data_IF_491741208366
#
_entry.id   IF_491741208366
#
_cell.length_a   1.000
_cell.length_b   1.000
_cell.length_c   1.000
_cell.angle_alpha   90.00
_cell.angle_beta   90.00
_cell.angle_gamma   90.00
#
_symmetry.space_group_name_H-M   'P 1'
#
loop_
_entity.id
_entity.type
_entity.pdbx_description
1 polymer ?
#
# COMPACT_ATOMS: atom_id res chain seq x y z
N UNK A 1 -41.56 19.87 -24.04
CA UNK A 1 -42.17 19.19 -22.82
C UNK A 1 -40.83 18.26 -22.24
N UNK A 2 -40.44 19.22 -21.05
CA UNK A 2 -39.02 18.58 -20.67
C UNK A 2 -39.31 17.11 -19.83
N UNK A 3 -38.84 16.09 -20.16
CA UNK A 3 -39.23 14.57 -19.28
C UNK A 3 -39.11 14.66 -17.77
N UNK A 4 -40.06 14.27 -17.18
CA UNK A 4 -39.78 14.46 -15.59
C UNK A 4 -38.90 13.47 -15.16
N UNK A 5 -37.51 12.98 -15.37
CA UNK A 5 -36.38 12.90 -14.75
C UNK A 5 -35.28 13.17 -14.69
N UNK A 6 -35.01 14.88 -15.22
CA UNK A 6 -33.84 15.57 -15.62
C UNK A 6 -33.24 16.28 -14.22
N UNK A 7 -32.00 15.48 -13.64
CA UNK A 7 -30.94 16.23 -12.34
C UNK A 7 -31.23 17.54 -12.55
N UNK A 8 -31.84 18.55 -12.04
CA UNK A 8 -31.37 20.06 -12.15
C UNK A 8 -29.71 20.38 -12.64
N UNK A 9 -30.07 21.46 -13.22
CA UNK A 9 -28.73 22.40 -13.68
C UNK A 9 -28.64 23.13 -12.96
N UNK A 10 -26.77 24.22 -12.78
CA UNK A 10 -26.96 25.28 -12.25
C UNK A 10 -28.07 26.22 -13.55
N UNK A 11 -27.79 25.61 -14.83
CA UNK A 11 -29.41 27.16 -15.36
C UNK A 11 -30.71 26.79 -14.79
N UNK A 12 -30.92 25.77 -14.36
CA UNK A 12 -32.12 25.82 -13.71
C UNK A 12 -32.31 26.13 -12.55
N UNK A 13 -31.15 26.25 -11.64
CA UNK A 13 -31.31 27.25 -10.37
C UNK A 13 -31.20 28.47 -10.65
N UNK A 14 -29.84 29.18 -12.05
CA UNK A 14 -30.54 30.91 -12.62
C UNK A 14 -31.54 31.07 -12.65
N UNK A 15 -32.37 30.74 -13.63
CA UNK A 15 -34.08 30.83 -13.58
C UNK A 15 -35.02 30.88 -12.23
N UNK A 16 -34.86 29.67 -12.00
CA UNK A 16 -35.48 30.11 -9.95
C UNK A 16 -35.01 30.76 -9.54
N UNK A 17 -33.90 31.26 -9.54
CA UNK A 17 -33.45 32.54 -8.49
C UNK A 17 -33.70 33.75 -9.25
N UNK A 18 -33.79 33.59 -10.66
CA UNK A 18 -34.12 35.04 -11.18
C UNK A 18 -32.65 35.71 -11.63
N UNK A 19 -31.35 35.05 -11.48
CA UNK A 19 -30.26 35.70 -11.47
C UNK A 19 -29.66 34.99 -12.85
N UNK A 20 -28.41 35.52 -12.96
CA UNK A 20 -27.15 35.33 -13.79
C UNK A 20 -26.76 33.81 -13.67
N UNK A 21 -26.43 32.81 -14.98
CA UNK A 21 -25.68 31.53 -14.13
C UNK A 21 -24.13 32.07 -13.58
N UNK A 22 -23.48 33.38 -14.32
CA UNK A 22 -22.23 33.52 -13.43
C UNK A 22 -22.80 34.03 -11.76
N UNK A 23 -24.02 34.52 -11.34
CA UNK A 23 -24.50 34.73 -10.17
C UNK A 23 -23.97 33.83 -9.48
N UNK A 24 -24.98 32.57 -9.44
CA UNK A 24 -25.08 31.30 -9.15
C UNK A 24 -23.88 30.56 -8.83
N UNK A 25 -22.76 30.57 -10.03
CA UNK A 25 -21.65 29.93 -10.23
C UNK A 25 -20.81 30.68 -9.18
N UNK A 26 -21.02 31.74 -8.71
CA UNK A 26 -20.22 32.76 -7.55
C UNK A 26 -21.00 32.44 -6.27
N UNK A 27 -22.21 32.16 -5.86
CA UNK A 27 -22.51 31.61 -4.32
C UNK A 27 -22.37 30.39 -4.15
N UNK A 28 -22.41 29.07 -5.12
CA UNK A 28 -21.97 28.01 -5.58
C UNK A 28 -20.55 27.86 -4.54
N UNK A 29 -19.56 28.33 -5.12
CA UNK A 29 -18.14 28.48 -4.98
C UNK A 29 -17.78 29.33 -3.63
N UNK A 30 -18.70 30.10 -3.29
CA UNK A 30 -18.39 30.62 -2.23
C UNK A 30 -17.81 32.05 -1.99
N UNK A 31 -17.81 32.34 -2.89
CA UNK A 31 -17.50 33.71 -3.94
C UNK A 31 -18.13 35.40 -3.60
N UNK A 32 -17.67 36.25 -3.50
CA UNK A 32 -18.58 37.33 -2.63
C UNK A 32 -19.71 37.39 -3.52
N UNK A 33 -20.86 37.61 -3.13
CA UNK A 33 -21.82 38.43 -4.20
C UNK A 33 -22.89 38.96 -2.61
N UNK A 34 -23.46 40.19 -3.71
CA UNK A 34 -24.66 40.67 -2.94
C UNK A 34 -25.96 40.07 -2.25
N UNK A 35 -26.16 39.79 -0.80
CA UNK A 35 -26.46 39.12 0.23
C UNK A 35 -28.37 38.97 -0.45
N UNK A 36 -29.22 39.79 -1.35
CA UNK A 36 -30.24 39.55 -1.54
C UNK A 36 -29.72 38.56 -2.86
N UNK A 37 -29.04 38.36 -3.83
CA UNK A 37 -28.59 37.43 -4.32
C UNK A 37 -28.30 36.10 -3.85
N UNK A 38 -27.42 35.76 -2.34
CA UNK A 38 -27.25 34.77 -2.26
C UNK A 38 -28.61 34.09 -1.44
N UNK A 39 -29.02 34.59 -1.15
CA UNK A 39 -30.49 33.98 -0.04
C UNK A 39 -31.21 33.83 -1.26
N UNK A 40 -31.89 34.23 -2.50
CA UNK A 40 -32.04 34.03 -3.60
C UNK A 40 -31.83 32.34 -4.35
N UNK A 41 -30.24 32.45 -4.43
CA UNK A 41 -29.87 31.03 -5.04
C UNK A 41 -29.83 30.02 -3.99
N UNK A 42 -29.55 30.20 -2.74
CA UNK A 42 -29.79 29.46 -2.18
C UNK A 42 -31.03 28.66 -1.51
N UNK A 43 -31.99 29.56 -1.92
CA UNK A 43 -33.47 29.20 -1.88
C UNK A 43 -33.88 27.94 -2.80
N UNK A 44 -33.17 28.90 -3.99
CA UNK A 44 -33.52 27.96 -5.07
C UNK A 44 -32.96 26.60 -5.53
N UNK A 45 -31.74 26.58 -4.92
CA UNK A 45 -30.77 25.16 -4.85
C UNK A 45 -31.69 24.44 -3.76
N UNK A 46 -32.10 24.95 -2.71
CA UNK A 46 -32.77 24.00 -1.81
C UNK A 46 -34.26 23.53 -2.35
N UNK A 47 -34.91 24.47 -3.36
CA UNK A 47 -36.37 24.13 -3.59
C UNK A 47 -36.32 23.07 -5.14
N UNK A 48 -35.36 23.36 -5.70
CA UNK A 48 -34.90 22.07 -6.98
C UNK A 48 -34.03 21.05 -6.35
N UNK A 49 -33.86 21.06 -4.71
CA UNK A 49 -32.95 19.57 -4.59
C UNK A 49 -31.57 19.56 -5.31
N UNK A 50 -31.01 20.82 -5.52
CA UNK A 50 -29.81 20.73 -6.93
C UNK A 50 -28.36 20.29 -5.72
N UNK A 51 -27.95 19.57 -6.27
CA UNK A 51 -26.83 18.97 -5.97
C UNK A 51 -25.38 19.48 -6.94
N UNK A 52 -24.82 20.08 -6.05
CA UNK A 52 -23.32 20.63 -6.56
C UNK A 52 -22.24 19.58 -7.48
N UNK A 53 -22.41 19.80 -8.48
CA UNK A 53 -21.89 18.64 -9.27
C UNK A 53 -20.60 18.98 -9.57
N UNK A 54 -19.62 18.83 -8.32
CA UNK A 54 -18.04 18.38 -7.77
C UNK A 54 -17.50 18.28 -9.19
N UNK A 55 -17.49 17.63 -9.83
CA UNK A 55 -17.04 17.21 -11.43
C UNK A 55 -17.13 18.24 -12.26
N UNK A 56 -18.46 18.90 -12.55
CA UNK A 56 -18.69 19.59 -13.33
C UNK A 56 -17.42 21.35 -12.83
N UNK A 57 -17.19 21.32 -11.69
CA UNK A 57 -16.71 22.69 -11.27
C UNK A 57 -15.01 22.22 -11.48
N UNK A 58 -14.49 20.70 -10.87
CA UNK A 58 -13.23 20.22 -11.01
C UNK A 58 -13.11 20.68 -13.10
N UNK A 59 -13.71 20.42 -13.46
CA UNK A 59 -13.46 20.44 -15.25
C UNK A 59 -13.26 21.98 -15.49
N UNK A 60 -13.89 22.83 -14.73
CA UNK A 60 -13.50 24.15 -15.12
C UNK A 60 -12.21 24.96 -14.07
N UNK A 61 -11.66 24.56 -13.27
CA UNK A 61 -10.66 24.72 -12.12
C UNK A 61 -9.57 23.49 -12.85
N UNK A 62 -9.75 22.90 -13.77
CA UNK A 62 -8.67 21.42 -13.94
C UNK A 62 -7.89 21.03 -13.39
N UNK A 63 -9.26 20.88 -11.82
CA UNK A 63 -8.47 19.54 -10.71
C UNK A 63 -9.73 19.35 -10.15
N UNK A 64 -9.64 17.71 -10.14
CA UNK A 64 -10.83 16.98 -9.66
C UNK A 64 -11.06 16.81 -7.98
N UNK A 65 -9.59 17.23 -7.46
CA UNK A 65 -9.28 16.72 -6.31
C UNK A 65 -9.68 15.37 -6.16
N UNK A 66 -9.28 14.29 -6.92
CA UNK A 66 -9.54 12.87 -6.29
C UNK A 66 -8.11 12.10 -7.27
N UNK A 67 -7.91 11.77 -6.20
CA UNK A 67 -6.39 10.61 -6.91
C UNK A 67 -7.01 9.20 -6.82
N UNK A 68 -6.49 8.61 -7.68
CA UNK A 68 -7.19 7.18 -7.64
C UNK A 68 -6.12 5.95 -7.15
N UNK A 69 -5.67 4.93 -6.40
CA UNK A 69 -5.08 4.31 -5.43
C UNK A 69 -5.31 2.78 -6.42
N UNK A 70 -4.44 2.35 -7.16
CA UNK A 70 -4.50 1.42 -7.72
C UNK A 70 -3.43 0.10 -7.45
N UNK A 71 -4.02 -0.88 -6.39
CA UNK A 71 -3.57 -1.79 -5.64
C UNK A 71 -4.39 -3.37 -6.15
N UNK A 72 -3.50 -4.31 -6.19
CA UNK A 72 -3.47 -5.52 -6.44
C UNK A 72 -4.83 -5.79 -5.37
N UNK A 73 -5.49 -5.89 -3.98
CA UNK A 73 -6.43 -6.33 -3.65
C UNK A 73 -6.35 -5.46 -2.15
N UNK A 74 -7.28 -5.73 -1.35
CA UNK A 74 -7.33 -5.15 0.09
C UNK A 74 -7.27 -6.43 1.12
N UNK A 75 -7.39 -7.66 0.83
CA UNK A 75 -6.91 -8.55 1.51
C UNK A 75 -6.28 -8.73 2.28
N UNK A 76 -5.02 -8.63 1.64
CA UNK A 76 -3.07 -8.10 2.08
C UNK A 76 -3.45 -7.51 3.29
N UNK A 77 -2.95 -7.01 4.37
CA UNK A 77 -3.10 -6.10 5.24
C UNK A 77 -1.94 -4.95 5.17
N UNK A 78 -0.84 -5.38 4.56
CA UNK A 78 0.08 -3.93 4.20
C UNK A 78 -0.24 -3.37 2.99
N UNK A 79 -1.44 -3.94 2.35
CA UNK A 79 -2.39 -3.31 1.30
C UNK A 79 -3.66 -2.67 1.99
N UNK A 80 -3.99 -2.90 2.16
CA UNK A 80 -5.17 -2.01 3.18
C UNK A 80 -4.73 -1.02 4.02
N UNK A 81 -4.06 -1.16 4.67
CA UNK A 81 -3.34 -0.35 5.84
C UNK A 81 -2.47 0.67 4.83
N UNK A 82 -1.74 0.30 3.57
CA UNK A 82 -1.72 1.46 2.75
C UNK A 82 -2.68 2.43 2.23
N UNK A 83 -3.87 1.48 1.68
CA UNK A 83 -4.95 2.61 1.51
C UNK A 83 -5.68 2.88 2.40
N UNK A 84 -5.91 3.08 3.67
CA UNK A 84 -5.92 3.51 5.12
C UNK A 84 -5.09 5.30 5.59
N UNK A 85 -3.55 5.01 5.13
CA UNK A 85 -2.72 6.11 5.06
C UNK A 85 -2.76 7.04 3.88
N UNK A 86 -2.88 6.20 2.68
CA UNK A 86 -3.20 7.58 1.48
C UNK A 86 -3.93 8.27 1.62
N UNK A 87 -5.36 7.33 2.44
CA UNK A 87 -6.57 8.45 2.30
C UNK A 87 -6.42 8.95 3.27
N UNK A 88 -6.11 8.87 4.66
CA UNK A 88 -5.84 10.16 5.48
C UNK A 88 -5.40 11.44 4.87
N UNK A 89 -4.06 11.13 4.78
CA UNK A 89 -3.37 11.74 3.64
C UNK A 89 -3.47 13.13 2.83
N UNK A 90 -4.45 12.22 2.00
CA UNK A 90 -5.66 13.01 0.73
C UNK A 90 -6.39 13.34 1.68
N UNK A 91 -6.97 13.05 2.25
CA UNK A 91 -8.42 13.98 3.52
C UNK A 91 -7.61 15.36 4.01
N UNK A 92 -6.09 15.08 4.44
CA UNK A 92 -6.21 16.70 4.96
C UNK A 92 -5.93 17.39 3.95
N UNK A 93 -5.79 16.97 2.69
CA UNK A 93 -5.76 17.96 1.79
C UNK A 93 -6.85 18.10 1.08
N UNK A 94 -7.84 17.73 1.27
CA UNK A 94 -8.75 18.36 0.57
C UNK A 94 -9.03 17.32 -0.87
N UNK A 95 -8.25 16.25 -0.75
CA UNK A 95 -8.77 15.21 -1.76
C UNK A 95 -9.22 14.02 -1.16
N UNK A 96 -9.95 13.50 -2.46
CA UNK A 96 -10.94 11.87 -2.80
C UNK A 96 -10.06 11.37 -3.00
N UNK A 97 -9.85 9.93 -2.46
CA UNK A 97 -9.02 8.86 -3.45
C UNK A 97 -10.59 8.00 -3.63
N UNK A 98 -9.92 7.85 -4.68
CA UNK A 98 -10.94 6.84 -5.84
C UNK A 98 -9.66 5.13 -5.47
N UNK A 99 -10.40 4.04 -4.91
CA UNK A 99 -9.95 2.91 -4.88
C UNK A 99 -10.21 2.12 -5.98
N UNK A 100 -8.80 1.65 -6.40
CA UNK A 100 -9.25 0.53 -7.55
C UNK A 100 -8.34 -0.90 -7.39
N UNK A 101 -9.26 -1.98 -7.43
CA UNK A 101 -8.51 -3.19 -7.34
C UNK A 101 -8.83 -3.85 -8.06
N UNK A 102 -7.40 -5.16 -8.55
CA UNK A 102 -7.38 -5.36 -9.86
C UNK A 102 -7.41 -6.98 -9.60
N UNK A 103 -6.93 -7.42 -8.26
CA UNK A 103 -6.93 -9.02 -7.55
C UNK A 103 -6.12 -9.33 -8.73
N UNK A 104 -4.66 -8.86 -9.08
CA UNK A 104 -3.62 -9.02 -10.40
C UNK A 104 -3.89 -9.22 -11.79
N UNK A 105 -4.91 -9.11 -11.69
CA UNK A 105 -5.60 -8.91 -13.21
C UNK A 105 -5.27 -7.98 -14.31
N UNK A 106 -4.45 -7.98 -14.86
CA UNK A 106 -3.22 -6.72 -15.70
C UNK A 106 -4.08 -6.55 -16.85
N UNK A 107 -5.72 -6.93 -17.53
CA UNK A 107 -6.58 -6.29 -18.46
C UNK A 107 -7.05 -5.66 -18.02
N UNK A 108 -8.00 -6.04 -16.25
CA UNK A 108 -8.58 -4.89 -15.43
C UNK A 108 -7.72 -3.66 -15.00
N UNK A 109 -6.28 -3.98 -14.75
CA UNK A 109 -5.65 -2.91 -13.99
C UNK A 109 -5.25 -1.74 -15.52
N UNK A 110 -5.44 -1.98 -16.58
CA UNK A 110 -5.19 -0.80 -17.94
C UNK A 110 -6.93 -0.61 -18.06
N UNK A 111 -7.84 -1.35 -17.74
CA UNK A 111 -9.54 -0.91 -17.87
C UNK A 111 -9.38 0.28 -16.53
N UNK A 112 -8.79 0.28 -15.45
CA UNK A 112 -9.05 1.33 -14.71
C UNK A 112 -8.09 2.61 -15.04
N UNK A 113 -6.74 2.13 -15.41
CA UNK A 113 -6.57 3.06 -15.74
C UNK A 113 -7.11 4.17 -16.77
N UNK A 114 -7.43 3.56 -17.39
CA UNK A 114 -8.33 4.52 -18.68
C UNK A 114 -9.25 4.91 -18.39
N UNK A 115 -10.25 4.17 -17.62
CA UNK A 115 -11.24 4.80 -16.31
C UNK A 115 -10.79 6.28 -16.24
N UNK A 116 -9.94 5.97 -14.99
CA UNK A 116 -9.58 6.94 -14.38
C UNK A 116 -8.56 8.57 -14.75
N UNK A 117 -8.12 7.95 -16.06
CA UNK A 117 -7.47 9.17 -17.05
C UNK A 117 -8.43 9.83 -17.50
N UNK A 118 -9.89 9.02 -18.33
CA UNK A 118 -11.29 9.63 -18.92
C UNK A 118 -11.47 10.38 -17.47
N UNK A 119 -11.82 10.50 -16.36
CA UNK A 119 -12.63 10.70 -15.17
C UNK A 119 -11.37 11.88 -14.79
N UNK A 120 -10.52 12.50 -15.46
CA UNK A 120 -9.61 13.21 -15.27
C UNK A 120 -9.24 13.46 -13.55
N UNK A 121 -8.64 12.06 -13.22
CA UNK A 121 -7.90 12.25 -12.11
C UNK A 121 -6.53 13.56 -11.83
N UNK A 122 -6.28 14.10 -10.63
CA UNK A 122 -5.61 14.85 -10.96
C UNK A 122 -4.09 13.81 -10.41
N UNK A 123 -4.30 12.75 -9.99
CA UNK A 123 -3.21 11.78 -10.37
C UNK A 123 -3.31 10.47 -9.98
N UNK A 124 -2.63 9.38 -10.03
CA UNK A 124 -2.15 7.78 -9.69
C UNK A 124 -1.58 7.33 -8.61
N UNK A 125 -1.37 6.68 -7.84
CA UNK A 125 -0.39 6.16 -7.00
C UNK A 125 -0.98 4.63 -6.98
N UNK A 126 0.15 3.79 -7.69
CA UNK A 126 0.35 2.71 -8.48
C UNK A 126 0.96 1.40 -7.65
N UNK A 127 0.41 0.50 -7.08
CA UNK A 127 1.54 -1.18 -6.64
C UNK A 127 0.87 -2.22 -7.94
N UNK A 128 2.05 -1.77 -8.40
CA UNK A 128 1.40 -2.77 -10.15
C UNK A 128 2.65 -3.64 -10.05
N UNK A 129 2.02 -5.59 -10.59
CA UNK A 129 3.15 -6.19 -11.11
C UNK A 129 3.04 -6.28 -12.54
N UNK A 130 1.99 -5.52 -13.33
CA UNK A 130 2.15 -4.96 -14.90
C UNK A 130 3.01 -4.84 -15.47
N UNK A 131 3.83 -5.60 -16.26
CA UNK A 131 5.10 -5.13 -17.12
C UNK A 131 4.96 -3.93 -18.02
N UNK A 132 3.56 -4.51 -18.51
CA UNK A 132 3.15 -3.64 -19.93
C UNK A 132 1.81 -2.51 -19.23
N UNK A 133 1.91 -2.19 -18.20
CA UNK A 133 1.10 -0.95 -17.84
C UNK A 133 1.10 0.16 -18.64
N UNK A 134 0.27 0.28 -19.04
CA UNK A 134 0.45 1.82 -20.54
C UNK A 134 -0.34 3.25 -19.43
N UNK A 135 0.30 3.67 -19.13
CA UNK A 135 0.21 5.29 -18.44
C UNK A 135 0.01 6.54 -19.45
N UNK A 136 -0.67 7.28 -19.78
CA UNK A 136 -0.53 8.67 -20.45
C UNK A 136 0.62 9.84 -19.51
N UNK A 137 1.51 10.12 -20.61
CA UNK A 137 2.26 10.91 -20.04
C UNK A 137 1.87 12.65 -19.11
N UNK A 138 0.70 12.53 -19.40
CA UNK A 138 0.04 13.78 -19.12
C UNK A 138 -0.42 13.62 -17.79
N UNK A 139 -0.44 12.43 -16.82
CA UNK A 139 -1.22 11.62 -16.31
C UNK A 139 -0.05 11.70 -15.19
N UNK A 140 -0.14 12.14 -13.76
CA UNK A 140 0.80 12.17 -12.76
C UNK A 140 1.04 10.95 -12.06
N UNK A 141 2.01 9.92 -12.26
CA UNK A 141 1.95 8.64 -11.71
C UNK A 141 2.92 8.44 -10.55
N UNK A 142 2.85 7.97 -9.45
CA UNK A 142 3.61 7.24 -8.17
C UNK A 142 3.46 5.75 -7.70
N UNK A 143 4.66 5.18 -8.19
CA UNK A 143 4.70 4.03 -8.30
C UNK A 143 5.26 3.44 -6.55
N UNK A 144 4.68 2.48 -6.00
CA UNK A 144 4.64 1.92 -4.74
C UNK A 144 5.71 0.14 -4.98
N UNK A 145 6.87 0.23 -4.71
CA UNK A 145 7.77 -0.94 -4.46
C UNK A 145 8.00 -1.34 -6.16
N UNK A 146 7.49 -0.87 -7.16
CA UNK A 146 8.25 -1.29 -8.24
C UNK A 146 8.64 0.03 -9.44
N UNK A 147 9.47 -0.03 -9.72
CA UNK A 147 9.65 1.35 -10.81
C UNK A 147 9.39 0.89 -12.02
N UNK A 148 8.58 2.10 -12.57
CA UNK A 148 8.07 1.99 -13.56
C UNK A 148 8.18 2.58 -15.05
N UNK A 149 9.41 2.67 -14.84
CA UNK A 149 10.57 3.37 -15.85
C UNK A 149 10.99 4.94 -15.66
N UNK A 150 11.83 5.57 -16.65
CA UNK A 150 12.57 7.23 -15.80
C UNK A 150 11.22 7.95 -16.31
N UNK A 151 11.19 8.65 -15.45
CA UNK A 151 10.07 9.90 -15.08
C UNK A 151 8.89 9.37 -14.12
N UNK A 152 8.75 8.63 -13.71
CA UNK A 152 7.87 7.92 -12.44
C UNK A 152 8.43 7.57 -10.98
N UNK A 153 8.23 8.39 -10.31
CA UNK A 153 8.95 7.87 -9.33
C UNK A 153 8.17 7.30 -8.33
N UNK A 154 9.25 6.14 -7.41
CA UNK A 154 8.72 4.75 -6.87
C UNK A 154 9.28 5.29 -5.37
N UNK A 155 8.51 4.60 -4.65
CA UNK A 155 8.42 4.43 -3.23
C UNK A 155 8.45 3.62 -2.81
N UNK A 156 9.35 2.82 -1.80
CA UNK A 156 9.79 1.74 -1.12
C UNK A 156 9.84 1.43 0.16
N UNK A 157 9.83 0.85 0.82
CA UNK A 157 10.54 0.45 1.89
C UNK A 157 12.23 -0.19 1.71
N UNK A 158 13.31 0.30 2.59
CA UNK A 158 14.54 -0.47 2.56
C UNK A 158 14.23 -2.26 2.28
N UNK A 159 14.16 -2.86 1.44
CA UNK A 159 13.88 -4.58 1.39
C UNK A 159 15.12 -5.20 1.48
N UNK A 160 15.96 -4.35 1.09
CA UNK A 160 17.26 -4.99 0.98
C UNK A 160 17.80 -4.69 2.75
N UNK A 161 17.63 -3.60 3.71
CA UNK A 161 18.38 -3.72 4.53
C UNK A 161 17.37 -4.39 5.70
N UNK A 162 15.73 -4.88 5.46
CA UNK A 162 15.03 -5.49 6.19
C UNK A 162 15.24 -6.66 5.94
N UNK A 163 16.03 -7.43 4.93
CA UNK A 163 16.04 -8.60 5.07
C UNK A 163 17.46 -8.84 5.91
N UNK A 164 18.43 -7.78 5.59
CA UNK A 164 19.65 -8.04 6.03
C UNK A 164 19.62 -8.19 7.79
N UNK A 165 18.68 -7.20 8.20
CA UNK A 165 18.07 -6.89 9.44
C UNK A 165 17.38 -8.81 10.19
N UNK A 166 16.95 -9.18 9.39
CA UNK A 166 15.77 -10.46 9.93
C UNK A 166 17.34 -11.27 10.06
N UNK A 167 18.02 -11.49 9.09
CA UNK A 167 19.28 -12.37 9.14
C UNK A 167 20.17 -12.11 10.46
N UNK A 168 20.55 -10.61 10.75
CA UNK A 168 21.23 -10.46 11.53
C UNK A 168 20.45 -10.95 13.06
N UNK A 169 18.99 -10.53 13.07
CA UNK A 169 18.30 -10.18 14.31
C UNK A 169 18.27 -12.15 14.40
N UNK A 170 18.92 -13.36 13.58
CA UNK A 170 18.28 -14.25 13.52
C UNK A 170 19.85 -14.72 14.66
N UNK A 171 20.40 -14.38 13.85
CA UNK A 171 21.81 -14.66 14.44
C UNK A 171 22.19 -14.38 16.11
N UNK A 172 22.05 -12.89 16.01
CA UNK A 172 22.22 -12.66 17.69
C UNK A 172 21.13 -13.70 18.49
N UNK A 173 19.90 -14.13 17.81
CA UNK A 173 19.18 -14.99 18.95
C UNK A 173 19.58 -16.34 18.81
N UNK A 174 20.83 -16.80 17.96
CA UNK A 174 21.82 -17.77 18.52
C UNK A 174 21.71 -19.00 17.46
N UNK A 175 20.92 -18.56 16.30
CA UNK A 175 20.55 -19.39 15.44
C UNK A 175 21.79 -19.81 14.28
N UNK A 176 21.81 -20.87 14.05
CA UNK A 176 22.87 -21.12 13.03
C UNK A 176 22.02 -21.76 12.20
N UNK A 177 21.11 -22.45 11.57
CA UNK A 177 20.76 -22.86 10.85
C UNK A 177 19.22 -21.94 10.00
N UNK A 178 19.10 -22.03 9.55
CA UNK A 178 18.42 -20.87 9.25
C UNK A 178 17.71 -20.95 7.79
N UNK A 179 15.85 -20.71 7.12
CA UNK A 179 15.24 -21.00 6.51
C UNK A 179 15.02 -19.69 5.74
N UNK A 180 14.81 -18.96 4.49
CA UNK A 180 13.75 -18.12 4.30
C UNK A 180 12.78 -18.30 3.35
N UNK A 181 11.62 -18.20 3.48
CA UNK A 181 10.19 -18.66 2.86
C UNK A 181 9.46 -17.41 2.52
N UNK A 182 9.69 -17.77 0.51
CA UNK A 182 8.98 -16.73 0.12
C UNK A 182 7.56 -17.18 -0.91
N UNK A 183 6.83 -16.23 -1.28
CA UNK A 183 5.50 -16.62 -2.38
C UNK A 183 6.05 -15.39 -2.95
N UNK A 184 5.51 -14.77 -4.44
CA UNK A 184 5.05 -13.79 -5.36
C UNK A 184 6.24 -13.39 -6.27
N UNK A 185 5.64 -13.05 -6.91
CA UNK A 185 6.35 -12.91 -8.76
C UNK A 185 7.71 -12.94 -8.55
N UNK A 186 8.43 -13.44 -9.32
CA UNK A 186 9.66 -13.40 -9.89
C UNK A 186 10.14 -11.70 -10.55
N UNK A 187 9.13 -11.18 -11.29
CA UNK A 187 9.29 -10.27 -11.64
C UNK A 187 9.96 -8.99 -10.87
N UNK A 188 10.91 -8.74 -11.26
CA UNK A 188 12.19 -7.87 -10.67
C UNK A 188 11.08 -6.02 -10.18
N UNK A 189 11.34 -6.40 -8.57
CA UNK A 189 10.81 -5.62 -7.92
C UNK A 189 11.07 -4.85 -6.76
N UNK A 190 11.27 -3.87 -5.78
CA UNK A 190 11.88 -3.84 -4.47
C UNK A 190 11.46 -5.38 -3.51
N UNK A 191 10.38 -5.50 -3.30
CA UNK A 191 10.38 -6.82 -2.47
C UNK A 191 11.51 -8.14 -2.35
N UNK A 192 11.57 -7.81 -3.83
CA UNK A 192 12.51 -9.25 -4.48
C UNK A 192 14.31 -8.96 -3.47
N UNK A 193 14.57 -7.52 -2.82
CA UNK A 193 15.49 -7.20 -2.84
C UNK A 193 15.94 -7.89 -1.10
N UNK A 194 14.46 -8.51 -0.42
CA UNK A 194 14.33 -9.01 1.08
C UNK A 194 15.34 -10.25 0.74
N UNK A 195 15.77 -11.24 -0.27
CA UNK A 195 16.05 -12.10 -0.25
C UNK A 195 17.55 -12.27 -0.38
N UNK A 196 18.10 -10.65 -1.04
CA UNK A 196 19.22 -10.48 -1.28
C UNK A 196 20.27 -10.20 0.05
N UNK A 197 19.14 -9.23 0.87
CA UNK A 197 19.46 -8.85 2.01
C UNK A 197 19.99 -9.81 3.30
N UNK A 198 18.77 -11.01 2.59
CA UNK A 198 18.79 -12.35 3.79
C UNK A 198 20.11 -12.91 3.79
N UNK A 199 20.03 -13.23 2.58
CA UNK A 199 21.04 -13.92 2.02
C UNK A 199 23.07 -13.15 2.48
N UNK A 200 22.72 -11.57 2.28
CA UNK A 200 23.90 -11.07 2.58
C UNK A 200 24.68 -11.24 4.15
N UNK A 201 22.78 -10.83 4.95
CA UNK A 201 23.23 -10.97 6.52
C UNK A 201 23.28 -12.13 6.78
N UNK A 202 23.04 -13.38 6.15
CA UNK A 202 23.24 -14.76 6.92
C UNK A 202 24.88 -14.74 6.15
N UNK A 203 25.33 -14.79 5.02
CA UNK A 203 27.01 -14.76 4.91
C UNK A 203 27.93 -13.96 5.72
N UNK A 204 27.63 -12.70 6.00
CA UNK A 204 28.11 -11.69 6.92
C UNK A 204 28.55 -12.46 8.28
N UNK A 205 26.98 -12.73 8.81
CA UNK A 205 26.73 -13.57 10.57
C UNK A 205 27.71 -15.03 10.25
N UNK A 206 27.88 -16.02 9.17
CA UNK A 206 28.49 -17.32 9.32
C UNK A 206 26.98 -18.16 9.10
N UNK A 207 26.05 -18.07 9.20
CA UNK A 207 24.75 -18.87 9.25
C UNK A 207 24.65 -19.85 8.02
N UNK A 208 24.57 -20.94 8.58
CA UNK A 208 23.76 -21.76 7.13
C UNK A 208 22.20 -21.03 6.78
N UNK A 209 21.90 -21.47 5.88
CA UNK A 209 20.67 -21.09 5.22
C UNK A 209 20.02 -21.99 3.74
N UNK A 210 19.32 -22.10 4.18
CA UNK A 210 18.43 -22.59 2.80
C UNK A 210 17.66 -21.76 2.40
N UNK A 211 16.82 -22.27 1.39
CA UNK A 211 15.33 -20.67 0.66
C UNK A 211 14.49 -21.94 0.20
N UNK A 212 13.93 -21.57 0.03
CA UNK A 212 12.09 -22.20 -0.69
C UNK A 212 11.27 -20.93 -1.03
N UNK A 213 11.37 -20.51 -2.38
CA UNK A 213 10.79 -19.89 -3.17
C UNK A 213 9.80 -20.29 -3.86
N UNK A 214 8.26 -20.21 -3.74
CA UNK A 214 7.06 -20.37 -4.52
C UNK A 214 7.04 -18.75 -5.46
N UNK A 215 6.49 -19.35 -6.97
CA UNK A 215 5.68 -18.65 -7.70
C UNK A 215 4.34 -18.20 -7.57
N UNK A 216 3.63 -17.11 -8.17
CA UNK A 216 2.53 -17.17 -7.36
C UNK A 216 1.43 -17.89 -8.32
N UNK A 217 0.36 -18.64 -7.24
CA UNK A 217 -0.45 -19.37 -7.88
C UNK A 217 -0.07 -21.15 -7.29
N UNK A 218 1.27 -21.18 -6.91
CA UNK A 218 1.81 -21.99 -6.48
C UNK A 218 1.06 -22.70 -4.68
N UNK A 219 0.61 -23.65 -4.26
CA UNK A 219 0.17 -24.34 -3.80
C UNK A 219 1.37 -24.18 -2.46
N UNK A 220 0.55 -23.55 -0.71
CA UNK A 220 1.19 -23.16 0.03
C UNK A 220 1.77 -24.77 1.00
N UNK A 221 0.79 -26.03 0.44
CA UNK A 221 1.31 -27.20 0.91
C UNK A 221 3.32 -27.95 0.90
N UNK A 222 3.66 -26.94 -0.65
CA UNK A 222 4.76 -26.68 -1.05
C UNK A 222 5.43 -26.34 0.37
N UNK A 223 5.63 -25.18 0.84
CA UNK A 223 6.13 -24.92 2.34
C UNK A 223 5.66 -25.92 3.27
N UNK A 224 4.56 -26.17 3.77
CA UNK A 224 4.48 -27.67 4.42
C UNK A 224 5.61 -28.85 4.37
N UNK A 225 5.38 -29.41 3.01
CA UNK A 225 6.41 -30.40 2.37
C UNK A 225 7.93 -30.11 3.12
N UNK A 226 8.13 -29.06 2.36
CA UNK A 226 9.86 -28.29 2.98
C UNK A 226 10.20 -28.50 4.36
N UNK A 227 9.39 -27.90 5.17
CA UNK A 227 9.34 -28.18 6.48
C UNK A 227 9.53 -29.46 7.04
N UNK A 228 8.70 -30.45 6.90
CA UNK A 228 8.41 -31.70 7.17
C UNK A 228 9.29 -32.85 6.47
N UNK A 229 10.11 -32.51 5.03
CA UNK A 229 11.09 -33.30 4.58
C UNK A 229 12.39 -32.69 5.72
N UNK A 230 12.55 -31.46 6.38
CA UNK A 230 13.64 -30.98 7.19
C UNK A 230 13.27 -31.36 9.02
N UNK A 231 12.34 -31.88 9.08
CA UNK A 231 12.37 -33.18 10.39
C UNK A 231 12.83 -34.41 10.57
N UNK A 232 13.94 -34.26 11.65
CA UNK A 232 14.18 -35.66 11.47
C UNK A 232 14.36 -35.97 13.05
N UNK A 233 14.42 -37.06 13.61
CA UNK A 233 13.93 -37.22 14.95
C UNK A 233 13.04 -36.63 15.90
N UNK A 234 12.04 -35.75 15.08
CA UNK A 234 10.89 -34.87 15.97
C UNK A 234 11.13 -33.54 16.02
N UNK A 235 12.81 -33.48 15.46
CA UNK A 235 13.06 -31.87 15.28
C UNK A 235 13.45 -31.65 13.87
N UNK A 236 13.37 -30.04 13.86
CA UNK A 236 13.24 -29.27 12.87
C UNK A 236 14.54 -28.78 12.62
N UNK A 237 14.96 -29.26 11.50
CA UNK A 237 16.67 -28.88 11.33
C UNK A 237 16.97 -27.31 11.07
N UNK A 238 15.89 -26.33 11.60
CA UNK A 238 16.00 -24.58 11.05
C UNK A 238 15.88 -24.49 12.87
N UNK A 239 16.59 -23.49 13.17
CA UNK A 239 16.16 -22.77 14.42
C UNK A 239 16.15 -21.55 13.84
N UNK A 240 16.18 -21.02 13.04
CA UNK A 240 15.56 -19.84 12.35
C UNK A 240 14.62 -20.05 10.90
N UNK A 241 13.41 -19.33 10.69
CA UNK A 241 12.85 -18.65 9.98
C UNK A 241 12.52 -17.11 9.69
N UNK A 242 12.60 -16.91 8.14
CA UNK A 242 12.76 -15.63 8.08
C UNK A 242 11.08 -15.50 6.85
N UNK A 243 9.66 -15.44 7.24
CA UNK A 243 9.02 -15.49 6.01
C UNK A 243 8.57 -14.07 5.19
N UNK A 244 9.00 -14.23 4.39
CA UNK A 244 8.86 -12.87 2.99
C UNK A 244 7.70 -11.65 3.58
N UNK A 245 6.62 -12.50 4.52
CA UNK A 245 5.79 -10.99 4.98
C UNK A 245 4.80 -12.05 6.52
N UNK A 246 4.71 -10.80 7.21
CA UNK A 246 3.57 -11.41 8.35
C UNK A 246 2.19 -12.39 8.20
N UNK A 247 2.06 -12.10 7.02
CA UNK A 247 0.60 -12.89 6.51
C UNK A 247 1.03 -14.68 6.68
N UNK A 248 2.35 -14.67 5.61
CA UNK A 248 3.39 -15.90 5.38
C UNK A 248 3.70 -16.64 6.75
N UNK A 249 4.12 -15.78 7.63
CA UNK A 249 4.72 -15.89 9.02
C UNK A 249 3.50 -16.95 9.92
N UNK A 250 2.25 -16.26 9.77
CA UNK A 250 1.18 -16.44 10.28
C UNK A 250 0.67 -17.99 10.07
N UNK A 251 0.76 -18.41 8.66
CA UNK A 251 0.61 -19.75 7.98
C UNK A 251 1.55 -20.79 8.83
N UNK A 252 2.61 -20.39 8.59
CA UNK A 252 3.86 -21.28 8.68
C UNK A 252 3.93 -21.90 10.29
N UNK A 253 3.76 -20.61 10.88
CA UNK A 253 3.77 -20.88 12.27
C UNK A 253 2.56 -21.78 12.79
N UNK A 254 1.37 -21.95 11.96
CA UNK A 254 0.08 -23.28 11.88
C UNK A 254 1.18 -24.75 11.72
N UNK A 255 1.75 -24.24 10.60
CA UNK A 255 2.77 -25.45 9.85
C UNK A 255 3.49 -26.33 11.40
N UNK A 256 4.28 -25.05 12.19
CA UNK A 256 5.23 -25.74 12.55
C UNK A 256 4.70 -26.26 13.90
N UNK A 257 2.81 -25.81 14.36
CA UNK A 257 2.67 -26.17 15.67
C UNK A 257 2.14 -28.10 15.00
N UNK A 258 1.66 -27.97 13.92
CA UNK A 258 1.64 -29.28 13.07
C UNK A 258 2.61 -30.09 13.49
N UNK A 259 3.45 -29.84 12.96
CA UNK A 259 4.50 -30.48 13.45
C UNK A 259 5.55 -30.77 14.75
N UNK A 260 4.90 -30.25 15.57
CA UNK A 260 5.12 -30.01 17.61
C UNK A 260 6.56 -29.36 17.56
N UNK A 261 6.89 -28.21 16.75
CA UNK A 261 7.83 -27.36 17.28
C UNK A 261 7.33 -26.06 17.76
N UNK A 262 7.90 -25.97 18.74
CA UNK A 262 7.70 -24.80 19.72
C UNK A 262 7.93 -23.83 19.40
N UNK A 263 7.89 -22.40 19.19
CA UNK A 263 8.13 -20.94 18.97
C UNK A 263 8.06 -20.41 19.86
N UNK A 264 8.94 -19.61 20.36
CA UNK A 264 10.16 -19.54 19.63
C UNK A 264 11.31 -20.29 20.96
N UNK A 265 11.08 -21.56 20.99
CA UNK A 265 11.73 -21.91 21.91
C UNK A 265 12.87 -22.86 21.09
N UNK A 266 11.94 -23.51 19.47
CA UNK A 266 12.43 -24.66 19.09
C UNK A 266 13.24 -24.36 17.99
N UNK A 267 12.29 -23.09 16.77
CA UNK A 267 12.09 -22.49 16.18
C UNK A 267 12.11 -20.73 16.39
N UNK A 268 13.05 -19.62 15.96
CA UNK A 268 12.57 -18.67 15.99
C UNK A 268 11.83 -17.90 14.38
N UNK A 269 10.42 -17.40 14.24
CA UNK A 269 10.29 -17.04 13.40
C UNK A 269 10.30 -15.52 13.40
N UNK A 270 10.62 -15.05 12.15
CA UNK A 270 10.14 -13.42 11.82
C UNK A 270 9.98 -13.17 10.81
N UNK A 271 8.45 -12.10 10.48
CA UNK A 271 8.14 -11.61 9.36
C UNK A 271 8.57 -10.85 8.64
N UNK A 272 7.56 -10.07 8.01
CA UNK A 272 7.95 -8.98 7.30
C UNK A 272 6.21 -8.26 7.15
N UNK A 273 6.46 -6.66 7.25
CA UNK A 273 5.23 -5.65 7.32
C UNK A 273 4.64 -4.94 8.33
N UNK A 274 4.85 -5.26 9.70
CA UNK A 274 4.52 -4.96 10.87
C UNK A 274 2.87 -5.05 11.12
N UNK A 275 2.28 -6.23 11.12
CA UNK A 275 1.19 -6.27 11.18
C UNK A 275 0.77 -6.42 12.80
N UNK A 276 -0.48 -5.22 12.51
CA UNK A 276 -0.64 -5.77 14.23
C UNK A 276 -1.72 -6.41 14.71
N UNK A 277 -2.51 -6.76 15.86
CA UNK A 277 -3.20 -7.37 15.73
C UNK A 277 -4.79 -6.19 15.89
N UNK A 278 -5.69 -6.55 15.66
CA UNK A 278 -6.83 -4.98 15.61
C UNK A 278 -7.26 -4.97 16.93
N UNK A 279 -7.20 -3.79 17.24
CA UNK A 279 -7.41 -2.98 18.46
C UNK A 279 -6.25 -2.54 19.56
N UNK A 280 -5.10 -3.46 19.28
CA UNK A 280 -3.61 -3.24 20.10
C UNK A 280 -2.78 -2.44 19.50
N UNK A 281 -1.54 -2.56 19.94
CA UNK A 281 -0.24 -2.25 19.22
C UNK A 281 0.42 -3.45 19.36
N UNK A 282 0.34 -4.56 20.05
CA UNK A 282 1.20 -5.74 19.70
C UNK A 282 0.86 -6.32 18.20
N UNK A 283 1.78 -6.69 18.05
CA UNK A 283 2.45 -7.24 16.19
C UNK A 283 2.08 -8.70 16.54
N UNK A 284 1.70 -9.05 15.06
CA UNK A 284 0.98 -10.80 14.95
C UNK A 284 2.08 -11.77 15.54
N UNK A 285 3.32 -11.42 14.88
CA UNK A 285 4.47 -12.23 15.28
C UNK A 285 5.61 -10.93 15.33
N UNK A 286 7.00 -11.57 15.89
CA UNK A 286 8.68 -10.70 15.51
C UNK A 286 7.93 -10.55 14.14
N UNK A 287 8.94 -9.08 13.83
CA UNK A 287 8.58 -8.54 12.29
C UNK A 287 9.62 -7.51 12.23
N UNK A 288 9.70 -7.51 10.84
CA UNK A 288 10.67 -5.99 9.66
C UNK A 288 9.30 -5.27 9.92
N UNK A 289 8.96 -3.97 10.65
CA UNK A 289 8.10 -3.15 10.27
C UNK A 289 8.56 -2.41 9.49
N UNK A 290 7.18 -2.07 7.98
CA UNK A 290 7.54 -1.57 7.03
C UNK A 290 6.96 0.01 7.33
N UNK A 291 7.67 0.97 7.08
CA UNK A 291 6.73 2.65 7.61
C UNK A 291 6.11 3.17 6.60
N UNK A 292 4.63 2.38 6.76
CA UNK A 292 3.76 2.45 5.93
C UNK A 292 2.98 3.95 6.15
N UNK A 293 2.95 4.63 6.61
CA UNK A 293 2.33 5.85 6.76
C UNK A 293 3.26 6.83 6.87
N UNK A 294 4.92 6.97 6.09
CA UNK A 294 6.07 8.14 5.56
C UNK A 294 5.66 7.67 4.52
N UNK A 295 5.49 5.87 3.63
CA UNK A 295 4.97 5.63 2.14
C UNK A 295 3.98 6.18 1.95
N UNK A 296 3.02 6.04 2.65
CA UNK A 296 1.91 7.06 2.08
C UNK A 296 1.59 8.41 2.10
N UNK A 297 2.17 9.36 2.94
CA UNK A 297 2.67 10.84 3.28
C UNK A 297 3.37 11.13 1.82
N UNK A 298 4.59 10.34 1.10
CA UNK A 298 5.43 10.52 0.48
C UNK A 298 5.25 9.92 -0.58
N UNK A 299 4.23 8.89 -0.91
CA UNK A 299 3.46 9.47 -2.09
C UNK A 299 2.56 10.08 -2.52
N UNK A 300 1.57 10.83 -1.61
CA UNK A 300 1.11 11.98 -1.70
C UNK A 300 1.38 13.10 -2.03
N UNK A 301 2.42 13.68 -1.30
CA UNK A 301 3.48 14.86 -1.17
C UNK A 301 3.60 14.78 -2.45
N UNK A 302 4.30 13.90 -3.21
CA UNK A 302 5.23 13.79 -4.50
C UNK A 302 4.05 14.09 -5.95
N UNK A 303 3.03 13.43 -5.71
CA UNK A 303 1.84 13.52 -6.45
C UNK A 303 1.43 14.71 -6.89
N UNK A 304 1.39 15.70 -5.51
CA UNK A 304 0.72 16.84 -5.83
C UNK A 304 1.90 17.90 -5.85
N UNK A 305 3.10 17.60 -5.68
CA UNK A 305 4.02 18.50 -6.24
C UNK A 305 3.48 19.62 -7.86
N UNK A 306 3.65 20.55 -7.85
CA UNK A 306 3.44 21.15 -9.08
C UNK A 306 4.43 21.31 -10.10
N UNK A 307 5.55 20.68 -9.65
CA UNK A 307 7.13 20.40 -10.22
C UNK A 307 7.80 19.12 -9.92
N UNK A 308 7.27 17.74 -10.75
CA UNK A 308 7.81 16.81 -10.32
C UNK A 308 9.37 16.97 -11.21
N UNK A 309 10.68 16.31 -10.25
CA UNK A 309 11.72 16.52 -10.44
C UNK A 309 12.18 15.57 -11.52
N UNK A 310 13.14 16.40 -12.41
CA UNK A 310 13.46 16.28 -14.08
C UNK A 310 13.89 14.60 -13.63
N UNK A 311 14.76 13.60 -12.76
CA UNK A 311 14.79 12.54 -12.33
C UNK A 311 13.97 12.05 -11.27
N UNK A 312 12.74 11.74 -11.14
CA UNK A 312 12.21 11.09 -9.71
C UNK A 312 12.76 10.23 -9.10
N UNK A 313 13.30 10.21 -8.03
CA UNK A 313 14.37 8.94 -6.94
C UNK A 313 13.42 7.71 -7.33
N UNK A 314 14.11 6.49 -7.19
CA UNK A 314 13.65 5.45 -6.21
C UNK A 314 13.86 6.04 -4.20
N UNK A 315 13.03 6.09 -4.00
CA UNK A 315 12.98 6.28 -2.80
C UNK A 315 12.93 5.24 -1.66
N UNK A 316 14.08 4.66 -1.20
CA UNK A 316 13.99 3.62 -0.15
C UNK A 316 13.51 4.46 1.02
N UNK A 317 12.62 4.02 2.19
CA UNK A 317 12.36 4.31 3.60
C UNK A 317 12.92 3.18 4.71
N UNK A 318 13.55 4.04 5.45
CA UNK A 318 13.80 2.79 6.68
C UNK A 318 13.23 2.00 7.16
N UNK A 319 13.04 0.59 7.29
CA UNK A 319 12.59 -0.32 8.11
C UNK A 319 13.39 -0.67 9.79
N UNK A 320 12.52 -1.29 10.39
CA UNK A 320 12.63 -1.66 11.83
C UNK A 320 12.27 -2.81 12.49
N UNK A 321 12.87 -3.64 13.36
CA UNK A 321 12.36 -4.90 13.54
C UNK A 321 11.58 -4.56 14.77
N UNK A 322 10.41 -5.51 15.20
CA UNK A 322 9.52 -5.43 16.49
C UNK A 322 9.50 -6.88 16.77
N UNK A 323 9.31 -6.63 17.82
CA UNK A 323 8.95 -8.17 18.54
C UNK A 323 7.70 -8.44 18.75
N UNK A 324 7.39 -9.67 18.82
CA UNK A 324 6.11 -10.25 18.81
C UNK A 324 5.40 -11.42 18.53
N UNK A 325 6.29 -12.15 19.84
CA UNK A 325 6.25 -13.50 20.96
C UNK A 325 6.68 -14.45 19.85
N UNK A 326 7.11 -14.56 18.78
CA UNK A 326 7.86 -15.61 18.00
C UNK A 326 8.91 -15.52 17.25
N UNK A 327 9.68 -14.81 18.29
CA UNK A 327 11.59 -14.98 18.55
C UNK A 327 11.38 -14.99 20.16
N UNK A 328 12.63 -15.30 20.66
CA UNK A 328 13.30 -15.33 21.76
C UNK A 328 13.44 -13.32 22.47
N UNK A 329 12.86 -12.61 23.23
CA UNK A 329 13.23 -11.48 23.98
C UNK A 329 14.94 -11.50 23.84
N UNK A 330 15.42 -10.40 23.38
CA UNK A 330 17.14 -10.23 23.33
C UNK A 330 17.31 -10.39 25.04
N UNK A 331 18.19 -10.99 25.88
CA UNK A 331 18.59 -10.23 26.99
C UNK A 331 19.45 -9.52 26.82
N UNK A 332 18.47 -8.20 27.29
CA UNK A 332 19.07 -6.75 27.26
C UNK A 332 20.03 -7.21 28.66
N UNK A 333 21.42 -7.07 28.03
CA UNK A 333 22.97 -7.09 28.96
C UNK A 333 22.45 -5.98 29.82
N UNK A 334 22.07 -6.31 31.24
CA UNK A 334 21.84 -5.73 32.33
C UNK A 334 22.80 -4.87 32.80
N UNK A 335 23.70 -4.09 31.56
CA UNK A 335 24.83 -3.24 32.28
C UNK A 335 24.81 -2.76 33.50
N UNK A 336 25.28 -3.42 34.50
CA UNK A 336 25.39 -2.64 36.13
C UNK A 336 26.01 -1.40 36.22
#
# INVERSE_FOLDING_TARGET
>A
MKTENSTPTMKDVAAEAGVALGTVSKVVNGLPVGDSYRIRVENAIKKLNYRVNSYAQGLKANKTRTVALLIPNTLQPFYASLAYYINLSLLRRNYRMLLCSTDYDTGLEQEYITMVQQNRVDGIIGLTYNPNLVIEESTPFVAIDRSMGPGIPCIASDNFAGGQMAAEKLADLGCKHVAFLRTGSSLANEPNKRKAGFENGCLARGLQYEMKILDDGEPFEKFESFLEDHVHEGKLSFDGIFCVTDSLAYSILKTLRRLNQRVPEDVQVIGFDGIQHFGTKDYVCSTIVQPVPDIAEMCVELLLQENMPVKPPLVCLPVSYAYGGTTSEALEEQEQ
#
